data_IF_301623768965
#
_entry.id   IF_301623768965
#
_cell.length_a   1.000
_cell.length_b   1.000
_cell.length_c   1.000
_cell.angle_alpha   90.00
_cell.angle_beta   90.00
_cell.angle_gamma   90.00
#
_symmetry.space_group_name_H-M   'P 1'
#
loop_
_entity.id
_entity.type
_entity.pdbx_description
1 polymer ?
#
# COMPACT_ATOMS: atom_id res chain seq x y z
N UNK A 1 8.68 -19.27 4.36
CA UNK A 1 8.91 -17.84 3.34
C UNK A 1 8.71 -19.35 2.29
N UNK A 2 7.59 -19.07 1.04
CA UNK A 2 7.42 -20.23 0.37
C UNK A 2 7.22 -19.42 -0.84
N UNK A 3 8.17 -18.93 -1.61
CA UNK A 3 8.35 -18.27 -3.01
C UNK A 3 7.57 -19.74 -4.31
N UNK A 4 6.23 -18.68 -4.58
CA UNK A 4 5.42 -19.41 -6.30
C UNK A 4 6.35 -18.76 -6.92
N UNK A 5 6.58 -19.95 -8.04
CA UNK A 5 6.76 -19.17 -9.57
C UNK A 5 5.64 -19.53 -10.18
N UNK A 6 4.92 -18.17 -10.14
CA UNK A 6 3.79 -18.25 -11.46
C UNK A 6 4.07 -18.20 -12.58
N UNK A 7 4.23 -19.48 -13.87
CA UNK A 7 4.54 -19.22 -15.14
C UNK A 7 3.48 -18.13 -15.46
N UNK A 8 3.68 -16.85 -16.03
CA UNK A 8 3.27 -15.37 -16.73
C UNK A 8 2.22 -16.02 -18.10
N UNK A 9 2.41 -17.60 -18.61
CA UNK A 9 1.96 -18.24 -19.71
C UNK A 9 0.62 -18.50 -20.04
N UNK A 10 -0.29 -18.55 -18.69
CA UNK A 10 -1.37 -19.04 -18.20
C UNK A 10 -2.89 -18.29 -18.07
N UNK A 11 -2.23 -17.34 -17.62
CA UNK A 11 -4.03 -16.37 -16.95
C UNK A 11 -3.28 -14.96 -18.59
N UNK A 12 -4.34 -15.15 -19.49
CA UNK A 12 -4.06 -13.79 -20.52
C UNK A 12 -4.53 -12.48 -19.64
N UNK A 13 -5.20 -12.71 -18.51
CA UNK A 13 -5.22 -11.16 -17.44
C UNK A 13 -5.53 -11.65 -16.28
N UNK A 14 -4.69 -10.72 -15.06
CA UNK A 14 -4.93 -10.83 -14.18
C UNK A 14 -6.60 -10.78 -13.19
N UNK A 15 -6.80 -11.63 -12.25
CA UNK A 15 -8.29 -11.23 -11.91
C UNK A 15 -8.65 -10.21 -11.23
N UNK A 16 -7.43 -9.68 -10.56
CA UNK A 16 -7.16 -8.44 -10.20
C UNK A 16 -6.81 -7.12 -11.09
N UNK A 17 -7.05 -5.96 -10.75
CA UNK A 17 -6.15 -4.91 -11.24
C UNK A 17 -4.81 -4.45 -11.08
N UNK A 18 -3.36 -4.80 -11.44
CA UNK A 18 -2.40 -4.08 -11.07
C UNK A 18 -2.33 -2.54 -11.12
N UNK A 19 -2.33 -2.18 -10.27
CA UNK A 19 -2.57 -0.12 -10.17
C UNK A 19 -0.80 -0.30 -10.43
N UNK A 20 0.13 0.66 -10.85
CA UNK A 20 1.09 1.16 -11.10
C UNK A 20 1.25 2.09 -10.13
N UNK A 21 2.48 1.86 -9.47
CA UNK A 21 3.04 3.26 -8.28
C UNK A 21 3.32 4.34 -9.35
N UNK A 22 2.42 5.01 -9.75
CA UNK A 22 2.64 6.69 -11.02
C UNK A 22 3.02 7.89 -10.34
N UNK A 23 3.32 9.04 -11.01
CA UNK A 23 3.51 10.21 -10.88
C UNK A 23 2.66 10.61 -9.45
N UNK A 24 1.47 10.53 -9.64
CA UNK A 24 0.61 10.62 -7.72
C UNK A 24 0.82 10.33 -6.84
N UNK A 25 0.90 8.79 -6.61
CA UNK A 25 1.31 7.91 -5.57
C UNK A 25 2.75 8.71 -5.47
N UNK A 26 3.59 8.76 -6.05
CA UNK A 26 5.03 8.94 -5.86
C UNK A 26 4.94 10.37 -5.54
N UNK A 27 4.29 11.45 -5.37
CA UNK A 27 4.03 12.77 -4.97
C UNK A 27 3.36 12.74 -3.31
N UNK A 28 2.26 11.75 -3.20
CA UNK A 28 1.71 12.07 -2.31
C UNK A 28 2.73 11.06 -1.54
N UNK A 29 3.26 9.76 -1.12
CA UNK A 29 4.34 9.31 -0.62
C UNK A 29 5.41 9.96 -0.40
N UNK A 30 6.03 10.90 -1.07
CA UNK A 30 6.53 11.40 -0.47
C UNK A 30 6.57 13.15 0.44
N UNK A 31 5.43 13.41 -0.17
CA UNK A 31 5.06 14.43 1.30
C UNK A 31 4.50 13.18 2.58
N UNK A 32 3.81 12.78 2.33
CA UNK A 32 3.63 11.79 3.72
C UNK A 32 4.50 11.30 4.28
N UNK A 33 5.40 10.88 3.69
CA UNK A 33 7.06 10.24 3.97
C UNK A 33 7.32 11.67 4.89
N UNK A 34 7.80 12.42 4.42
CA UNK A 34 8.12 13.90 4.80
C UNK A 34 7.41 14.15 6.50
N UNK A 35 6.29 14.03 6.68
CA UNK A 35 5.51 14.40 7.78
C UNK A 35 5.35 13.18 8.45
N UNK A 36 5.66 12.05 8.77
CA UNK A 36 6.01 10.70 8.52
C UNK A 36 7.13 11.09 9.80
N UNK A 37 7.98 11.19 8.81
CA UNK A 37 9.61 11.13 9.60
C UNK A 37 9.70 12.59 10.66
N UNK A 38 8.91 13.97 10.04
CA UNK A 38 8.68 14.83 11.19
C UNK A 38 8.45 14.58 12.29
N UNK A 39 7.42 13.29 12.16
CA UNK A 39 7.31 13.10 13.80
C UNK A 39 7.62 11.56 14.69
N UNK A 40 8.91 11.67 14.05
CA UNK A 40 9.80 10.49 14.46
C UNK A 40 8.96 9.07 13.65
N UNK A 41 8.60 9.44 12.95
CA UNK A 41 8.19 7.93 12.57
C UNK A 41 8.92 7.73 10.98
N UNK A 42 8.73 6.26 11.05
CA UNK A 42 9.75 5.44 10.20
C UNK A 42 9.03 4.60 9.01
N UNK A 43 7.81 4.60 8.88
CA UNK A 43 7.74 3.15 8.61
C UNK A 43 8.40 2.79 7.17
N UNK A 44 8.15 1.13 6.58
CA UNK A 44 8.75 0.74 5.74
C UNK A 44 8.61 1.78 4.65
N UNK A 45 9.58 1.35 3.29
CA UNK A 45 9.40 2.23 2.97
C UNK A 45 8.46 1.75 1.09
N UNK A 46 8.36 0.79 1.52
CA UNK A 46 7.10 0.03 0.49
C UNK A 46 5.62 0.17 1.01
N UNK A 47 5.79 0.00 2.57
CA UNK A 47 4.36 0.31 3.16
C UNK A 47 3.82 1.66 2.45
N UNK A 48 4.70 2.91 2.66
CA UNK A 48 4.53 4.37 2.40
C UNK A 48 4.35 4.20 0.57
N UNK A 49 4.75 3.60 -0.32
CA UNK A 49 3.98 3.54 -1.78
C UNK A 49 2.59 2.62 -1.79
N UNK A 50 2.27 1.96 -0.92
CA UNK A 50 1.30 0.69 -0.74
C UNK A 50 0.36 1.88 -0.33
N UNK A 51 0.71 2.64 0.23
CA UNK A 51 -0.45 3.38 1.18
C UNK A 51 -0.86 4.53 0.40
N UNK A 52 0.01 5.08 -0.98
CA UNK A 52 0.15 5.86 -1.76
C UNK A 52 -0.63 5.65 -2.91
N UNK A 53 -0.82 4.60 -3.48
CA UNK A 53 -1.61 3.90 -4.13
C UNK A 53 -2.94 3.80 -3.94
N UNK A 54 -2.90 3.36 -2.28
CA UNK A 54 -4.56 3.09 -2.18
C UNK A 54 -5.22 4.08 -2.00
N UNK A 55 -4.44 5.39 -1.35
CA UNK A 55 -5.13 6.94 -1.19
C UNK A 55 -5.12 7.82 -2.30
N UNK A 56 -4.13 7.47 -3.66
CA UNK A 56 -4.87 8.38 -4.57
C UNK A 56 -6.20 7.96 -5.74
N UNK A 57 -5.97 6.62 -5.46
CA UNK A 57 -7.09 5.89 -6.11
C UNK A 57 -8.38 5.55 -5.09
N UNK A 58 -8.31 6.29 -4.13
CA UNK A 58 -9.66 5.85 -2.74
C UNK A 58 -9.99 4.97 -2.41
N UNK A 59 -9.05 4.41 -2.17
CA UNK A 59 -9.09 2.75 -2.20
C UNK A 59 -8.80 2.63 -0.24
N UNK A 60 -9.81 1.53 -0.19
CA UNK A 60 -9.67 0.62 1.36
C UNK A 60 -8.27 -0.20 1.03
N UNK A 61 -7.33 0.11 2.02
CA UNK A 61 -6.42 -1.15 2.50
C UNK A 61 -6.63 -2.02 3.44
N UNK A 62 -6.45 -3.23 2.83
CA UNK A 62 -7.19 -4.50 3.67
C UNK A 62 -5.58 -5.11 4.10
N UNK A 63 -5.29 -4.94 5.26
CA UNK A 63 -4.30 -5.53 5.88
C UNK A 63 -4.31 -6.59 7.33
N UNK A 64 -3.81 -7.42 7.79
CA UNK A 64 -3.66 -7.93 9.28
C UNK A 64 -2.91 -7.14 9.83
N UNK A 65 -1.89 -6.00 9.22
CA UNK A 65 -0.54 -5.28 10.07
C UNK A 65 -1.42 -3.60 10.35
N UNK A 66 -2.35 -3.26 10.75
CA UNK A 66 -2.80 -2.13 11.38
C UNK A 66 -1.70 -1.46 11.50
N UNK A 67 -1.06 -1.91 12.62
CA UNK A 67 -0.10 -0.74 12.99
C UNK A 67 0.83 0.04 12.21
N UNK A 68 1.14 -0.66 11.09
CA UNK A 68 2.09 -0.18 10.42
C UNK A 68 1.43 0.66 9.25
N UNK A 69 0.35 0.75 9.30
CA UNK A 69 -0.55 1.61 8.61
C UNK A 69 -1.18 2.88 9.56
N UNK A 70 -1.45 2.82 10.80
CA UNK A 70 -2.55 3.55 11.54
C UNK A 70 -1.99 5.03 11.56
N UNK A 71 -0.83 5.42 11.14
CA UNK A 71 -0.05 6.87 11.28
C UNK A 71 -0.42 7.49 9.70
N UNK A 72 -0.73 6.70 8.64
CA UNK A 72 -1.04 7.24 7.28
C UNK A 72 -2.00 8.39 7.49
N UNK A 73 -1.91 9.51 6.80
CA UNK A 73 -3.33 10.24 6.79
C UNK A 73 -4.27 9.83 5.84
N UNK A 74 -5.76 10.14 5.94
CA UNK A 74 -6.39 9.82 4.89
C UNK A 74 -6.72 8.87 4.27
N UNK A 75 -6.36 7.25 4.94
CA UNK A 75 -6.02 5.93 4.50
C UNK A 75 -7.13 5.36 5.39
N UNK A 76 -8.25 4.56 4.18
CA UNK A 76 -9.02 3.89 4.96
C UNK A 76 -8.64 2.39 5.30
N UNK A 77 -8.60 1.86 6.31
CA UNK A 77 -7.67 0.49 6.45
C UNK A 77 -9.05 -0.38 6.80
N UNK A 78 -8.99 -1.46 6.47
CA UNK A 78 -10.13 -2.93 6.99
C UNK A 78 -8.80 -3.75 7.28
N UNK A 79 -9.35 -4.76 8.52
CA UNK A 79 -8.58 -5.92 8.57
C UNK A 79 -9.98 -7.25 8.82
N UNK A 80 -9.66 -7.80 7.63
CA UNK A 80 -10.29 -9.31 7.65
C UNK A 80 -10.51 -10.66 8.24
N UNK A 81 -9.16 -10.23 8.68
CA UNK A 81 -8.68 -11.61 9.62
C UNK A 81 -9.28 -11.76 11.46
N UNK A 82 -9.44 -9.95 12.08
CA UNK A 82 -10.13 -9.41 13.18
C UNK A 82 -11.33 -9.74 12.57
N UNK A 83 -11.67 -11.45 13.27
CA UNK A 83 -12.88 -12.06 13.89
C UNK A 83 -12.99 -12.25 15.25
#
# INVERSE_FOLDING_TARGET
>A
MSIYLIDTNILSEPIFPILPYGAEAAKWHAIERARLVAMGQTPAFQDGQIAAIAHVNNLILVTNNVSDFANFQALQIENWFAS
#
